data_IF_729103122086
#
_entry.id   IF_729103122086
#
_cell.length_a   1.000
_cell.length_b   1.000
_cell.length_c   1.000
_cell.angle_alpha   90.00
_cell.angle_beta   90.00
_cell.angle_gamma   90.00
#
_symmetry.space_group_name_H-M   'P 1'
#
loop_
_entity.id
_entity.type
_entity.pdbx_description
1 polymer ?
#
# COMPACT_ATOMS: atom_id res chain seq x y z
N UNK A 1 -6.37 20.91 0.36
CA UNK A 1 -7.76 20.62 -0.55
C UNK A 1 -7.73 19.34 -0.57
N UNK A 2 -9.08 19.10 -0.43
CA UNK A 2 -9.78 17.55 -0.74
C UNK A 2 -9.18 17.03 -1.67
N UNK A 3 -8.84 15.94 -1.75
CA UNK A 3 -8.11 15.13 -3.01
C UNK A 3 -9.54 14.49 -3.49
N UNK A 4 -10.60 14.72 -3.98
CA UNK A 4 -11.82 13.58 -4.65
C UNK A 4 -11.18 12.76 -5.27
N UNK A 5 -12.23 11.39 -4.76
CA UNK A 5 -11.95 10.27 -5.45
C UNK A 5 -12.18 10.33 -6.86
N UNK A 6 -11.62 9.45 -7.70
CA UNK A 6 -11.29 9.46 -8.80
C UNK A 6 -12.55 8.62 -9.53
N UNK A 7 -13.04 8.00 -8.46
CA UNK A 7 -14.88 7.15 -8.63
C UNK A 7 -15.33 7.49 -7.90
N UNK A 8 -16.66 7.62 -7.54
CA UNK A 8 -17.10 7.80 -6.36
C UNK A 8 -17.15 6.50 -5.19
N UNK A 9 -17.38 5.19 -6.41
CA UNK A 9 -17.75 3.98 -6.00
C UNK A 9 -15.95 2.93 -5.42
N UNK A 10 -15.62 4.21 -5.47
CA UNK A 10 -14.08 3.25 -4.90
C UNK A 10 -13.92 3.31 -3.51
N UNK A 11 -13.44 2.46 -2.79
CA UNK A 11 -13.52 2.38 -1.41
C UNK A 11 -12.09 3.84 -1.39
N UNK A 12 -12.60 4.76 0.04
CA UNK A 12 -11.72 5.42 0.45
C UNK A 12 -11.42 4.95 2.15
N UNK A 13 -10.02 4.23 2.61
CA UNK A 13 -9.32 4.05 3.59
C UNK A 13 -8.64 4.86 3.83
N UNK A 14 -7.70 4.91 5.46
CA UNK A 14 -7.45 6.15 6.02
C UNK A 14 -5.79 5.13 6.89
N UNK A 15 -4.96 6.04 6.76
CA UNK A 15 -4.16 5.96 7.97
C UNK A 15 -3.69 7.27 8.86
N UNK A 16 -3.81 6.55 10.15
CA UNK A 16 -3.31 7.86 11.02
C UNK A 16 -1.96 7.68 11.12
N UNK A 17 -1.20 8.38 11.20
CA UNK A 17 0.14 8.09 10.74
C UNK A 17 0.72 8.71 12.48
N UNK A 18 1.91 7.99 12.96
CA UNK A 18 2.60 8.85 14.04
C UNK A 18 4.27 8.73 13.65
N UNK A 19 4.79 9.41 14.07
CA UNK A 19 6.24 9.49 14.32
C UNK A 19 7.04 9.81 15.77
N UNK A 20 7.65 9.16 16.19
CA UNK A 20 8.40 9.64 17.48
C UNK A 20 7.17 9.41 18.22
N UNK A 21 6.13 8.44 18.05
CA UNK A 21 4.88 8.56 19.02
C UNK A 21 4.23 9.61 19.22
N UNK A 22 4.41 10.62 18.11
CA UNK A 22 3.93 12.02 18.38
C UNK A 22 2.53 11.57 16.70
N UNK A 23 1.24 12.28 17.00
CA UNK A 23 0.65 11.88 15.84
C UNK A 23 0.52 12.95 14.85
N UNK A 24 1.15 12.65 13.35
CA UNK A 24 1.22 13.75 12.51
C UNK A 24 0.28 14.07 11.63
N UNK A 25 -0.84 12.99 11.79
CA UNK A 25 -2.26 13.29 10.85
C UNK A 25 -2.32 12.11 10.03
N UNK A 26 -3.06 12.48 9.27
CA UNK A 26 -4.33 11.46 8.48
C UNK A 26 -4.43 11.20 7.22
N UNK A 27 -3.60 10.21 6.17
CA UNK A 27 -3.82 9.88 5.01
C UNK A 27 -4.70 9.21 4.36
N UNK A 28 -5.45 9.52 3.58
CA UNK A 28 -6.70 9.39 2.98
C UNK A 28 -6.18 8.68 1.78
N UNK A 29 -7.10 7.42 1.37
CA UNK A 29 -6.24 6.55 0.31
C UNK A 29 -7.65 5.82 -0.57
N UNK A 30 -7.42 6.47 -2.08
CA UNK A 30 -8.70 5.88 -2.75
C UNK A 30 -7.47 4.53 -3.04
N UNK A 31 -8.55 3.26 -3.12
CA UNK A 31 -8.40 2.05 -3.79
C UNK A 31 -9.09 2.24 -5.16
N UNK A 32 -8.09 1.82 -6.49
CA UNK A 32 -8.94 1.31 -7.17
C UNK A 32 -9.67 0.10 -7.74
N UNK A 33 -11.02 0.01 -7.02
CA UNK A 33 -11.69 -1.65 -7.09
C UNK A 33 -11.96 -1.63 -8.11
N UNK A 34 -12.50 -0.32 -9.02
CA UNK A 34 -12.76 -0.36 -10.59
C UNK A 34 -11.62 -1.31 -11.36
N UNK A 35 -10.71 -0.93 -11.42
CA UNK A 35 -9.28 -1.29 -11.77
C UNK A 35 -8.69 -2.70 -11.42
N UNK A 36 -8.92 -2.95 -10.19
CA UNK A 36 -7.75 -3.76 -9.29
C UNK A 36 -8.65 -3.97 -7.94
N UNK A 37 -9.94 -4.12 -8.56
CA UNK A 37 -10.71 -5.38 -7.58
C UNK A 37 -10.35 -6.18 -6.38
N UNK A 38 -9.77 -6.87 -7.22
CA UNK A 38 -8.94 -8.45 -5.81
C UNK A 38 -7.96 -7.62 -4.72
N UNK A 39 -6.97 -6.70 -5.42
CA UNK A 39 -5.95 -5.71 -4.96
C UNK A 39 -6.42 -4.84 -3.67
N UNK A 40 -7.59 -4.31 -4.37
CA UNK A 40 -8.44 -3.01 -3.38
C UNK A 40 -8.77 -3.75 -2.11
N UNK A 41 -9.42 -4.97 -2.70
CA UNK A 41 -10.12 -5.47 -1.37
C UNK A 41 -9.27 -6.29 -0.47
N UNK A 42 -7.96 -6.60 -0.80
CA UNK A 42 -6.88 -7.23 0.16
C UNK A 42 -6.35 -5.89 0.94
N UNK A 43 -6.17 -5.34 0.51
CA UNK A 43 -5.85 -3.53 1.39
C UNK A 43 -6.84 -3.24 1.91
N UNK A 44 -8.40 -3.57 1.53
CA UNK A 44 -9.55 -2.34 2.63
C UNK A 44 -9.74 -3.17 3.50
N UNK A 45 -9.05 -4.85 3.67
CA UNK A 45 -9.41 -5.41 4.51
C UNK A 45 -10.32 -5.60 6.06
N UNK A 46 -11.38 -5.43 5.94
CA UNK A 46 -12.12 -4.97 7.02
C UNK A 46 -12.08 -6.80 8.30
N UNK A 47 -12.46 -6.89 9.56
CA UNK A 47 -12.75 -8.00 9.99
C UNK A 47 -11.82 -9.04 10.22
N UNK A 48 -10.19 -8.92 9.96
CA UNK A 48 -9.46 -9.76 10.18
C UNK A 48 -8.22 -9.25 11.23
N UNK A 49 -8.09 -10.31 12.67
CA UNK A 49 -7.43 -10.10 13.78
C UNK A 49 -5.91 -9.21 13.11
N UNK A 50 -5.89 -9.33 12.08
CA UNK A 50 -4.08 -9.09 11.63
C UNK A 50 -4.10 -7.94 10.46
N UNK A 51 -3.56 -6.75 10.60
CA UNK A 51 -3.66 -5.60 9.38
C UNK A 51 -2.98 -4.46 9.61
N UNK A 52 -3.23 -3.53 9.14
CA UNK A 52 -2.11 -2.40 9.17
C UNK A 52 -1.68 -1.71 10.49
N UNK A 53 -2.85 -1.72 11.40
CA UNK A 53 -2.91 -1.23 12.89
C UNK A 53 -1.73 -1.51 13.20
N UNK A 54 -0.66 -0.62 13.81
CA UNK A 54 0.18 -0.72 14.34
C UNK A 54 1.46 -1.00 13.21
N UNK A 55 1.46 -1.39 12.24
CA UNK A 55 2.58 -1.60 11.06
C UNK A 55 3.21 0.07 11.19
N UNK A 56 4.86 -0.16 11.22
CA UNK A 56 5.92 0.68 10.72
C UNK A 56 5.71 0.75 8.94
N UNK A 57 6.13 2.27 8.85
CA UNK A 57 6.67 2.30 7.48
C UNK A 57 8.29 1.85 7.67
N UNK A 58 8.61 0.47 7.49
CA UNK A 58 10.05 0.01 7.91
C UNK A 58 11.14 0.46 6.96
N UNK A 59 10.93 0.96 5.75
CA UNK A 59 11.68 1.57 4.94
C UNK A 59 11.26 2.85 4.53
N UNK A 60 12.10 3.78 4.54
CA UNK A 60 11.77 5.23 4.17
C UNK A 60 12.79 5.58 2.93
N UNK A 61 12.71 5.86 1.95
CA UNK A 61 13.86 6.48 0.48
C UNK A 61 13.26 7.94 0.39
N UNK A 62 13.97 8.64 0.33
CA UNK A 62 14.13 10.36 0.07
C UNK A 62 13.59 10.14 -1.27
N UNK A 63 13.05 10.98 -1.91
CA UNK A 63 12.24 11.43 -3.01
C UNK A 63 12.48 9.82 -4.29
N UNK A 64 12.04 9.24 -3.46
CA UNK A 64 11.41 7.49 -3.90
C UNK A 64 10.26 6.83 -3.42
N UNK A 65 10.50 6.67 -2.25
CA UNK A 65 9.24 5.84 -1.74
C UNK A 65 9.25 5.70 0.04
N UNK A 66 7.97 5.13 0.61
CA UNK A 66 7.96 4.69 1.84
C UNK A 66 7.43 3.40 1.71
N UNK A 67 7.85 2.13 2.04
CA UNK A 67 7.07 1.24 2.55
C UNK A 67 6.90 0.64 3.49
N UNK A 68 6.15 -0.05 3.81
CA UNK A 68 5.36 -0.47 5.02
C UNK A 68 4.39 -2.03 4.71
N UNK A 69 3.45 -2.09 5.95
CA UNK A 69 2.40 -2.76 5.49
C UNK A 69 3.27 -4.46 6.20
N UNK A 70 4.35 -4.36 6.30
CA UNK A 70 4.72 -6.00 7.24
C UNK A 70 4.21 -5.83 8.58
N UNK A 71 2.61 -6.43 8.75
CA UNK A 71 2.50 -6.70 10.14
C UNK A 71 2.74 -8.33 10.58
N UNK A 72 3.45 -8.56 9.81
CA UNK A 72 3.96 -10.28 9.95
C UNK A 72 5.44 -10.11 10.68
N UNK A 73 6.60 -9.88 10.59
CA UNK A 73 7.62 -9.76 10.73
C UNK A 73 8.11 -8.08 10.90
N UNK A 74 7.57 -7.27 10.48
CA UNK A 74 8.01 -5.67 10.61
C UNK A 74 9.17 -4.90 10.17
N UNK A 75 10.08 -6.09 8.98
CA UNK A 75 11.13 -5.81 8.57
C UNK A 75 11.24 -5.79 6.51
N UNK A 76 10.00 -5.85 6.50
CA UNK A 76 9.64 -6.09 4.92
C UNK A 76 9.95 -7.58 4.39
N UNK A 77 9.84 -8.60 5.05
CA UNK A 77 10.10 -9.87 4.92
C UNK A 77 8.45 -10.60 4.61
N UNK A 78 7.87 -9.99 5.85
CA UNK A 78 6.35 -10.60 5.89
C UNK A 78 5.68 -10.98 4.82
N UNK A 79 4.92 -12.35 4.05
CA UNK A 79 3.41 -12.19 3.18
C UNK A 79 2.51 -12.54 3.71
N UNK A 80 1.57 -11.65 3.93
CA UNK A 80 0.30 -12.43 4.05
C UNK A 80 -1.25 -11.53 3.05
N UNK A 81 -1.94 -12.23 2.79
CA UNK A 81 -3.22 -11.34 2.07
C UNK A 81 -4.55 -12.01 2.27
N UNK A 82 -5.58 -11.88 2.42
CA UNK A 82 -6.67 -12.53 2.98
C UNK A 82 -6.76 -13.69 1.90
N UNK A 83 -6.30 -13.85 0.70
CA UNK A 83 -6.08 -14.98 -0.16
C UNK A 83 -5.39 -15.98 0.18
N UNK A 84 -5.00 -16.22 1.49
CA UNK A 84 -4.27 -17.69 1.78
C UNK A 84 -2.77 -17.62 1.44
N UNK A 85 -1.79 -16.98 1.72
CA UNK A 85 -0.78 -16.92 0.92
C UNK A 85 -0.81 -15.61 -0.40
N UNK A 86 0.36 -15.91 -0.81
CA UNK A 86 0.60 -14.53 -1.82
C UNK A 86 -0.29 -14.80 -2.83
N UNK A 87 -0.57 -13.92 -4.17
CA UNK A 87 -1.54 -13.72 -4.77
C UNK A 87 -0.70 -13.12 -6.22
N UNK A 88 -1.43 -13.23 -7.44
CA UNK A 88 -0.52 -12.83 -8.90
C UNK A 88 -1.22 -11.84 -9.17
N UNK A 89 -0.23 -11.00 -9.40
CA UNK A 89 -0.41 -9.36 -10.18
C UNK A 89 -1.84 -9.40 -11.31
N UNK A 90 -2.96 -8.68 -10.55
CA UNK A 90 -3.97 -8.42 -10.84
C UNK A 90 -4.04 -8.20 -12.94
N UNK A 91 -3.39 -6.96 -12.93
CA UNK A 91 -3.04 -6.12 -13.95
C UNK A 91 -2.04 -5.03 -13.63
N UNK A 92 -1.55 -4.39 -14.82
CA UNK A 92 -0.32 -3.24 -14.50
C UNK A 92 -0.91 -1.98 -15.59
N UNK A 93 -2.52 -1.49 -15.52
CA UNK A 93 -2.68 -0.57 -16.66
C UNK A 93 -2.68 0.50 -15.66
N UNK A 94 -2.67 0.90 -14.47
CA UNK A 94 -2.09 2.08 -13.92
C UNK A 94 -0.92 2.06 -13.68
N UNK A 95 0.55 3.38 -14.20
CA UNK A 95 1.56 3.75 -13.99
C UNK A 95 1.84 4.30 -12.78
N UNK A 96 2.94 4.39 -12.26
CA UNK A 96 3.19 5.22 -11.58
C UNK A 96 3.99 6.53 -12.47
N UNK A 97 3.20 7.63 -12.41
CA UNK A 97 3.46 8.31 -13.34
C UNK A 97 3.29 9.47 -11.86
N UNK A 98 2.62 9.76 -11.17
CA UNK A 98 2.88 10.74 -10.03
C UNK A 98 3.17 10.52 -8.80
N UNK A 99 3.62 11.23 -7.60
CA UNK A 99 3.26 11.17 -6.24
C UNK A 99 2.23 10.72 -5.56
N UNK A 100 2.64 10.03 -4.35
CA UNK A 100 1.21 9.50 -3.87
C UNK A 100 0.63 8.70 -4.31
N UNK A 101 0.82 7.46 -5.09
CA UNK A 101 0.46 6.17 -5.64
C UNK A 101 0.67 5.05 -4.87
N UNK A 102 -0.67 4.84 -4.50
CA UNK A 102 -0.51 3.59 -3.81
C UNK A 102 -0.22 2.37 -4.80
N UNK A 103 1.68 1.29 -4.45
CA UNK A 103 1.53 0.27 -5.26
C UNK A 103 1.52 -0.96 -4.20
N UNK A 104 1.90 -2.24 -4.80
CA UNK A 104 2.04 -3.36 -4.06
C UNK A 104 3.34 -3.77 -4.13
N UNK A 105 3.83 -4.08 -3.08
CA UNK A 105 5.43 -4.49 -2.91
C UNK A 105 5.63 -5.84 -3.91
N UNK A 106 6.67 -5.70 -4.73
CA UNK A 106 7.24 -7.13 -5.25
C UNK A 106 8.21 -7.06 -5.91
N UNK A 107 9.05 -8.09 -4.77
CA UNK A 107 10.44 -8.79 -5.39
C UNK A 107 10.50 -8.11 -6.74
N UNK A 108 11.36 -6.71 -7.17
CA UNK A 108 12.24 -6.44 -8.22
C UNK A 108 13.43 -6.76 -8.26
N UNK A 109 13.60 -7.63 -9.65
CA UNK A 109 14.74 -7.54 -10.19
C UNK A 109 15.50 -6.22 -10.41
N UNK A 110 16.35 -6.06 -10.88
CA UNK A 110 17.76 -4.84 -11.10
C UNK A 110 16.95 -4.70 -12.32
N UNK A 111 16.08 -3.57 -12.20
CA UNK A 111 15.69 -2.17 -13.39
C UNK A 111 14.71 -1.54 -13.26
N UNK A 112 13.56 -2.06 -12.33
CA UNK A 112 12.18 -1.19 -12.15
C UNK A 112 12.60 -0.19 -10.57
N UNK A 113 12.82 0.60 -10.87
CA UNK A 113 12.55 2.01 -9.78
C UNK A 113 11.59 3.35 -10.19
N UNK A 114 10.76 3.34 -10.20
CA UNK A 114 9.97 4.55 -10.58
C UNK A 114 10.42 5.78 -9.79
N UNK A 115 10.97 7.06 -10.26
CA UNK A 115 11.45 7.90 -9.96
C UNK A 115 10.85 9.03 -8.55
N UNK A 116 9.42 8.54 -8.26
CA UNK A 116 8.46 9.06 -7.83
C UNK A 116 8.35 8.67 -6.69
N UNK A 117 7.80 9.66 -5.65
CA UNK A 117 7.27 9.42 -4.17
C UNK A 117 5.92 8.23 -4.54
N UNK A 118 6.13 6.99 -4.40
CA UNK A 118 5.18 6.04 -4.02
C UNK A 118 4.79 5.61 -3.10
N UNK A 119 3.71 5.00 -2.44
CA UNK A 119 3.45 4.66 -1.13
C UNK A 119 3.05 3.12 -1.53
N UNK A 120 3.79 2.24 -1.24
CA UNK A 120 4.35 0.53 -0.91
C UNK A 120 4.08 0.00 0.14
N UNK A 121 2.65 -0.85 -0.41
CA UNK A 121 2.31 -1.91 0.68
C UNK A 121 2.90 -3.03 0.16
N UNK A 122 2.95 -4.15 1.42
CA UNK A 122 3.39 -5.17 1.14
C UNK A 122 2.50 -6.59 1.43
N UNK A 123 1.94 -6.54 0.32
CA UNK A 123 0.86 -7.77 0.27
C UNK A 123 1.74 -8.32 -1.22
N UNK A 124 2.12 -9.41 -1.45
CA UNK A 124 1.99 -10.31 -2.47
C UNK A 124 3.69 -10.64 -2.54
N UNK A 125 3.50 -12.18 -3.76
CA UNK A 125 4.62 -13.19 -4.22
C UNK A 125 5.73 -12.61 -3.75
N UNK A 126 6.46 -13.81 -3.37
CA UNK A 126 8.33 -13.84 -2.47
C UNK A 126 9.18 -13.64 -3.87
#
# INVERSE_FOLDING_TARGET
>A
MSVQATNPNNPIVFFDITIGGQDVGRMKIELFADVVPRTAENFRKDGVPIGFKSCTFHRVIKDFMIQGGDFVNGDGTGICSIYRGPFADENFRVQHSMPGLLSMNVPTGPNNKPKLPILIAQCGEM
#
